data_IF_057817268223
#
_entry.id   IF_057817268223
#
_cell.length_a   1.000
_cell.length_b   1.000
_cell.length_c   1.000
_cell.angle_alpha   90.00
_cell.angle_beta   90.00
_cell.angle_gamma   90.00
#
_symmetry.space_group_name_H-M   'P 1'
#
loop_
_entity.id
_entity.type
_entity.pdbx_description
1 polymer ?
#
# COMPACT_ATOMS: atom_id res chain seq x y z
N UNK A 1 -3.55 1.32 -8.74
CA UNK A 1 -3.78 1.91 -7.89
C UNK A 1 -4.57 1.15 -7.07
N UNK A 2 -4.52 1.15 -5.32
CA UNK A 2 -5.17 0.93 -4.37
C UNK A 2 -6.42 2.18 -4.00
N UNK A 3 -7.80 1.26 -4.47
CA UNK A 3 -8.41 1.50 -3.90
C UNK A 3 -8.88 2.08 -2.47
N UNK A 4 -8.47 1.24 -1.47
CA UNK A 4 -8.15 1.00 -0.48
C UNK A 4 -7.22 2.59 0.12
N UNK A 5 -6.35 2.96 -0.33
CA UNK A 5 -5.16 4.52 -0.06
C UNK A 5 -5.98 5.53 -0.53
N UNK A 6 -6.80 5.53 -2.12
CA UNK A 6 -7.30 6.22 -2.78
C UNK A 6 -8.59 6.90 -1.57
N UNK A 7 -9.32 6.34 -1.25
CA UNK A 7 -10.34 6.32 -0.19
C UNK A 7 -9.91 7.05 1.17
N UNK A 8 -8.54 6.65 1.86
CA UNK A 8 -8.24 7.19 2.91
C UNK A 8 -7.72 8.58 2.81
N UNK A 9 -6.95 9.05 1.36
CA UNK A 9 -6.83 10.17 0.75
C UNK A 9 -7.76 11.20 0.75
N UNK A 10 -8.80 10.38 -0.07
CA UNK A 10 -9.61 11.34 -0.05
C UNK A 10 -10.39 12.06 1.69
N UNK A 11 -10.82 11.35 2.37
CA UNK A 11 -11.06 11.16 3.62
C UNK A 11 -9.89 12.57 4.41
N UNK A 12 -8.42 12.29 3.84
CA UNK A 12 -7.57 13.36 4.61
C UNK A 12 -7.53 14.09 3.60
N UNK A 13 -8.18 14.66 2.63
CA UNK A 13 -8.10 15.78 1.89
C UNK A 13 -9.43 16.61 2.59
N UNK A 14 -10.36 15.82 3.15
CA UNK A 14 -11.60 16.44 3.99
C UNK A 14 -11.42 17.51 5.19
N UNK A 15 -9.94 16.92 6.08
CA UNK A 15 -9.85 16.98 6.83
C UNK A 15 -9.76 16.13 8.01
N UNK A 16 -10.56 14.95 7.61
CA UNK A 16 -10.58 14.00 8.25
C UNK A 16 -9.20 12.82 8.78
N UNK A 17 -8.94 12.65 9.48
CA UNK A 17 -8.04 11.34 10.46
C UNK A 17 -8.15 10.19 9.42
N UNK A 18 -7.09 9.46 8.44
CA UNK A 18 -7.43 8.37 8.20
C UNK A 18 -6.54 7.81 8.02
N UNK A 19 -6.75 6.21 8.17
CA UNK A 19 -5.85 5.05 7.91
C UNK A 19 -6.92 4.24 6.85
N UNK A 20 -6.03 3.53 6.01
CA UNK A 20 -5.86 2.53 5.19
C UNK A 20 -5.37 1.06 5.80
N UNK A 21 -6.75 0.37 5.85
CA UNK A 21 -5.94 -0.90 6.90
C UNK A 21 -6.16 -2.25 5.05
N UNK A 22 -5.33 -2.53 5.16
CA UNK A 22 -5.23 -4.08 4.20
C UNK A 22 -4.63 -5.30 4.68
N UNK A 23 -4.68 -6.57 4.05
CA UNK A 23 -4.46 -7.92 4.08
C UNK A 23 -4.01 -7.97 3.27
N UNK A 24 -2.68 -8.43 3.03
CA UNK A 24 -2.04 -9.41 1.93
C UNK A 24 -2.35 -10.58 1.84
N UNK A 25 -2.74 -10.88 0.35
CA UNK A 25 -3.24 -12.12 0.43
C UNK A 25 -2.18 -13.07 -0.86
N UNK A 26 -1.76 -14.12 -0.33
CA UNK A 26 -1.38 -15.04 -1.23
C UNK A 26 -2.45 -16.19 -2.25
N UNK A 27 -3.39 -16.51 -1.69
CA UNK A 27 -4.99 -16.89 -2.16
C UNK A 27 -6.13 -16.00 -1.93
N UNK A 28 -6.99 -16.12 -3.20
CA UNK A 28 -8.26 -15.38 -3.07
C UNK A 28 -9.08 -15.64 -2.41
N UNK A 29 -9.08 -17.13 -2.33
CA UNK A 29 -10.28 -17.55 -1.76
C UNK A 29 -10.08 -18.25 0.19
N UNK A 30 -8.76 -18.12 0.81
CA UNK A 30 -8.42 -18.26 1.70
C UNK A 30 -7.76 -17.06 2.70
N UNK A 31 -8.59 -15.60 2.32
CA UNK A 31 -7.97 -14.68 3.20
C UNK A 31 -8.43 -14.88 4.62
N UNK A 32 -6.99 -14.84 5.26
CA UNK A 32 -7.07 -14.85 6.74
C UNK A 32 -7.45 -13.54 7.62
N UNK A 33 -8.54 -13.37 7.46
CA UNK A 33 -9.64 -12.14 8.29
C UNK A 33 -9.60 -12.26 9.82
N UNK A 34 -9.10 -13.18 10.14
CA UNK A 34 -8.52 -13.40 11.55
C UNK A 34 -7.35 -12.63 12.07
N UNK A 35 -6.70 -12.27 11.77
CA UNK A 35 -5.49 -11.34 11.55
C UNK A 35 -5.59 -10.17 11.75
N UNK A 36 -6.33 -9.61 11.05
CA UNK A 36 -6.86 -8.23 11.29
C UNK A 36 -7.96 -7.88 12.17
N UNK A 37 -8.77 -8.53 12.07
CA UNK A 37 -9.41 -8.83 13.04
C UNK A 37 -9.08 -9.06 14.69
N UNK A 38 -8.23 -10.04 15.61
CA UNK A 38 -7.24 -9.55 16.42
C UNK A 38 -6.45 -8.85 16.60
N UNK A 39 -5.60 -8.08 15.57
CA UNK A 39 -4.63 -6.79 16.09
C UNK A 39 -5.26 -5.48 15.59
N UNK A 40 -6.17 -5.14 14.52
CA UNK A 40 -6.39 -3.86 13.56
C UNK A 40 -6.88 -2.93 15.51
N UNK A 41 -8.09 -3.38 16.09
CA UNK A 41 -8.51 -2.52 17.01
C UNK A 41 -7.64 -1.88 18.06
N UNK A 42 -6.57 -2.78 18.23
CA UNK A 42 -5.40 -2.79 19.22
C UNK A 42 -4.12 -1.28 18.08
N UNK A 43 -3.64 -1.60 17.22
CA UNK A 43 -2.93 -1.08 16.19
C UNK A 43 -3.81 0.65 16.12
N UNK A 44 -4.77 0.29 15.66
CA UNK A 44 -6.14 1.76 15.84
C UNK A 44 -5.56 2.33 17.00
N UNK A 45 -6.59 1.93 18.04
CA UNK A 45 -5.94 3.16 19.05
C UNK A 45 -4.59 3.25 19.57
N UNK A 46 -3.29 2.49 19.34
CA UNK A 46 -2.33 2.71 19.18
C UNK A 46 -1.90 4.23 18.38
N UNK A 47 -2.13 4.31 17.40
CA UNK A 47 -2.05 5.15 16.54
C UNK A 47 -2.76 6.35 16.90
N UNK A 48 -4.15 6.29 17.02
CA UNK A 48 -5.18 7.63 17.93
C UNK A 48 -4.28 8.31 18.79
N UNK A 49 -3.61 7.13 19.80
CA UNK A 49 -2.94 7.72 21.13
C UNK A 49 -1.65 8.46 20.39
N UNK A 50 -0.87 8.23 19.77
CA UNK A 50 0.18 8.76 18.90
C UNK A 50 -0.35 9.99 18.47
N UNK A 51 -0.90 10.02 17.40
CA UNK A 51 -1.44 11.04 16.74
C UNK A 51 -0.68 11.11 15.33
N UNK A 52 -0.84 12.28 14.56
CA UNK A 52 -0.09 11.90 13.03
C UNK A 52 -0.63 13.34 12.84
N UNK A 53 0.56 14.06 11.93
CA UNK A 53 -0.13 15.26 10.89
C UNK A 53 -1.45 15.16 9.80
N UNK A 54 -1.96 16.35 9.78
CA UNK A 54 -2.83 16.30 9.34
C UNK A 54 -3.11 15.68 7.27
N UNK A 55 -1.76 15.94 7.25
CA UNK A 55 -1.58 15.62 5.22
C UNK A 55 -1.09 14.47 5.31
N UNK A 56 -1.24 13.56 6.42
CA UNK A 56 -0.66 11.99 6.53
C UNK A 56 -1.93 10.82 6.24
N UNK A 57 -1.75 9.93 6.04
CA UNK A 57 -2.31 9.04 5.88
C UNK A 57 -1.61 7.88 6.01
N UNK A 58 -2.08 7.42 7.29
CA UNK A 58 -1.43 5.68 7.90
C UNK A 58 -1.69 4.31 6.84
N UNK A 59 -1.10 3.98 6.12
CA UNK A 59 -1.46 2.87 5.63
C UNK A 59 -0.71 1.35 6.71
N UNK A 60 -1.47 0.58 7.17
CA UNK A 60 -1.51 -0.30 7.45
C UNK A 60 -1.83 -1.64 6.77
N UNK A 61 -0.89 -2.50 6.56
CA UNK A 61 -0.82 -3.86 5.94
C UNK A 61 -0.92 -4.81 6.66
N UNK A 62 -1.66 -5.91 7.00
CA UNK A 62 -1.48 -7.17 7.88
C UNK A 62 -1.00 -8.10 6.77
N UNK A 63 -0.23 -9.12 7.60
CA UNK A 63 0.41 -10.33 6.68
C UNK A 63 -0.40 -11.40 6.77
N UNK A 64 -0.07 -12.36 5.30
CA UNK A 64 -1.06 -13.54 5.21
C UNK A 64 -0.51 -14.57 6.47
N UNK A 65 -0.92 -14.73 7.42
CA UNK A 65 -0.14 -15.37 8.68
C UNK A 65 -1.40 -15.17 9.45
N UNK A 66 -1.74 -16.86 10.64
CA UNK A 66 -2.26 -16.53 11.87
C UNK A 66 -2.08 -15.60 12.65
N UNK A 67 -3.28 -15.15 12.97
CA UNK A 67 -2.92 -14.17 14.61
C UNK A 67 -1.51 -14.34 15.74
N UNK A 68 -1.76 -15.93 16.08
CA UNK A 68 -0.12 -16.34 16.58
C UNK A 68 1.01 -15.96 16.42
N UNK A 69 1.21 -15.99 14.22
CA UNK A 69 1.89 -16.40 13.90
C UNK A 69 2.62 -15.05 13.27
N UNK A 70 2.19 -14.32 13.96
CA UNK A 70 2.34 -12.53 13.78
C UNK A 70 3.65 -12.06 14.24
N UNK A 71 4.79 -11.71 13.14
CA UNK A 71 6.22 -11.74 13.52
C UNK A 71 6.01 -10.68 14.69
N UNK A 72 5.64 -9.52 14.64
CA UNK A 72 5.33 -8.25 15.11
C UNK A 72 4.82 -6.98 14.16
N UNK A 73 5.27 -5.84 14.67
CA UNK A 73 4.55 -4.50 14.27
C UNK A 73 6.16 -3.50 13.61
N UNK A 74 5.76 -3.10 12.01
CA UNK A 74 7.31 -2.21 12.13
C UNK A 74 6.60 -1.22 11.17
N UNK A 75 7.53 0.18 11.59
CA UNK A 75 7.00 1.17 11.06
C UNK A 75 8.12 1.14 9.58
N UNK A 76 7.47 1.52 8.77
CA UNK A 76 7.97 1.04 7.31
C UNK A 76 7.77 2.14 6.32
N UNK A 77 8.85 2.55 5.50
CA UNK A 77 8.52 2.87 3.84
C UNK A 77 8.42 2.29 3.03
N UNK A 78 7.53 3.32 1.92
CA UNK A 78 7.23 2.67 0.58
C UNK A 78 8.07 1.55 0.07
N UNK A 79 7.88 -0.06 -0.46
CA UNK A 79 8.94 -0.59 -1.15
C UNK A 79 8.55 -0.51 -2.31
N UNK A 80 9.23 -1.00 -3.59
CA UNK A 80 9.16 -0.90 -4.76
C UNK A 80 9.47 -2.68 -5.42
N UNK A 81 8.47 -3.05 -6.07
CA UNK A 81 8.19 -4.08 -6.66
C UNK A 81 8.95 -4.57 -7.92
N UNK A 82 10.40 -5.00 -8.00
CA UNK A 82 11.27 -5.38 -9.18
C UNK A 82 10.90 -6.29 -10.25
N UNK A 83 9.87 -7.45 -9.39
CA UNK A 83 9.54 -8.24 -10.34
C UNK A 83 7.98 -8.24 -10.67
N UNK A 84 7.65 -6.98 -11.69
CA UNK A 84 6.38 -6.69 -11.46
C UNK A 84 5.68 -6.98 -12.98
N UNK A 85 5.21 -8.39 -12.93
CA UNK A 85 4.80 -8.64 -14.41
C UNK A 85 3.17 -8.36 -14.68
N UNK A 86 3.01 -7.13 -15.46
CA UNK A 86 1.17 -7.24 -15.78
C UNK A 86 1.11 -8.00 -16.89
N UNK A 87 -0.09 -8.71 -17.23
CA UNK A 87 -0.75 -9.35 -18.06
C UNK A 87 -1.88 -8.76 -18.43
N UNK A 88 -2.23 -8.97 -20.12
CA UNK A 88 -3.69 -8.61 -20.19
C UNK A 88 -4.30 -9.80 -21.16
N UNK A 89 -5.51 -10.53 -20.17
CA UNK A 89 -5.82 -11.58 -20.79
C UNK A 89 -7.44 -11.32 -21.70
N UNK A 90 -7.36 -11.41 -22.71
CA UNK A 90 -8.79 -11.21 -23.77
C UNK A 90 -9.64 -11.91 -23.15
N UNK A 91 -10.81 -11.23 -23.28
CA UNK A 91 -12.13 -12.51 -22.49
C UNK A 91 -13.50 -12.11 -23.15
N UNK A 92 -14.08 -12.79 -23.65
CA UNK A 92 -15.42 -12.24 -24.05
C UNK A 92 -16.78 -12.35 -23.18
N UNK A 93 -17.44 -11.68 -22.62
CA UNK A 93 -19.28 -11.39 -22.38
C UNK A 93 -19.87 -12.59 -22.41
N UNK A 94 -20.65 -12.38 -21.55
CA UNK A 94 -22.27 -13.12 -22.22
C UNK A 94 -22.80 -12.43 -23.46
N UNK A 95 -22.51 -11.44 -24.05
CA UNK A 95 -22.72 -10.60 -25.13
C UNK A 95 -22.52 -11.05 -26.07
N UNK A 96 -21.15 -11.52 -26.07
CA UNK A 96 -19.96 -11.24 -27.17
C UNK A 96 -19.09 -10.07 -27.24
N UNK A 97 -19.37 -9.35 -25.90
CA UNK A 97 -18.07 -7.93 -26.04
C UNK A 97 -16.87 -8.56 -25.55
N UNK A 98 -15.85 -7.83 -26.05
CA UNK A 98 -14.53 -8.21 -26.11
C UNK A 98 -13.89 -7.00 -24.72
N UNK A 99 -13.35 -8.31 -23.94
CA UNK A 99 -12.91 -6.85 -22.38
C UNK A 99 -11.40 -7.62 -21.71
N UNK A 100 -10.77 -7.06 -21.39
CA UNK A 100 -9.06 -7.26 -21.15
C UNK A 100 -9.38 -7.56 -19.72
N UNK A 101 -8.97 -8.55 -19.26
CA UNK A 101 -8.70 -8.93 -17.54
C UNK A 101 -7.25 -8.53 -17.68
N UNK A 102 -7.32 -7.75 -16.41
CA UNK A 102 -5.84 -7.06 -15.88
C UNK A 102 -5.38 -7.88 -14.81
N UNK A 103 -4.19 -9.07 -14.98
CA UNK A 103 -3.53 -9.86 -14.22
C UNK A 103 -2.12 -9.32 -13.38
N UNK A 104 -1.68 -10.51 -12.47
CA UNK A 104 0.11 -10.06 -12.03
C UNK A 104 0.29 -11.52 -12.12
N UNK A 105 1.51 -11.59 -12.65
CA UNK A 105 2.46 -12.97 -12.96
C UNK A 105 3.80 -12.43 -12.24
N UNK A 106 3.70 -12.35 -10.61
CA UNK A 106 4.82 -11.78 -10.11
C UNK A 106 5.77 -12.80 -9.33
N UNK A 107 7.03 -12.91 -9.58
CA UNK A 107 8.01 -13.66 -8.92
C UNK A 107 7.93 -13.00 -7.32
N UNK A 108 8.17 -13.46 -6.48
CA UNK A 108 8.68 -12.43 -5.02
C UNK A 108 9.59 -12.00 -5.52
N UNK A 109 9.47 -10.45 -5.38
CA UNK A 109 10.63 -9.52 -5.28
C UNK A 109 11.53 -9.60 -3.77
N UNK A 110 12.49 -9.35 -4.14
CA UNK A 110 13.84 -8.85 -2.54
C UNK A 110 13.89 -7.74 -2.17
N UNK A 111 12.74 -7.00 -1.58
CA UNK A 111 12.58 -5.62 -1.00
C UNK A 111 13.97 -5.33 0.15
N UNK A 112 14.24 -4.16 0.16
CA UNK A 112 15.04 -3.75 0.79
C UNK A 112 14.53 -3.50 2.37
N UNK A 113 15.06 -4.39 3.14
CA UNK A 113 14.97 -3.74 4.94
C UNK A 113 14.23 -2.63 4.95
N UNK A 114 12.95 -2.80 6.03
CA UNK A 114 12.70 -1.12 6.49
C UNK A 114 11.19 -0.76 5.58
N UNK A 115 11.47 -1.87 4.56
CA UNK A 115 10.20 -1.35 3.63
C UNK A 115 8.48 -2.19 3.97
N UNK A 116 7.67 -1.55 3.80
CA UNK A 116 6.28 -2.51 3.95
C UNK A 116 6.10 -3.77 3.04
N UNK A 117 6.35 -3.92 1.62
CA UNK A 117 6.75 -5.22 1.45
C UNK A 117 7.82 -6.15 1.98
N UNK A 118 9.15 -5.96 2.76
CA UNK A 118 9.66 -6.77 3.28
C UNK A 118 9.34 -7.27 4.54
N UNK A 119 8.32 -6.43 5.01
CA UNK A 119 7.87 -6.29 6.25
C UNK A 119 6.58 -7.14 6.45
N UNK A 120 5.94 -7.39 5.34
CA UNK A 120 4.27 -8.34 5.05
C UNK A 120 5.34 -9.51 4.93
N UNK A 121 6.38 -9.76 3.57
CA UNK A 121 7.04 -11.38 3.78
C UNK A 121 7.82 -11.84 4.67
N UNK A 122 8.16 -11.26 5.97
CA UNK A 122 8.87 -11.52 7.02
C UNK A 122 7.67 -12.15 7.74
N UNK A 123 6.48 -11.70 7.50
CA UNK A 123 5.32 -11.61 8.38
C UNK A 123 5.20 -10.83 9.54
N UNK A 124 5.49 -9.48 9.06
CA UNK A 124 4.97 -8.16 10.29
C UNK A 124 4.09 -7.51 9.91
N UNK A 125 3.03 -6.87 10.91
CA UNK A 125 2.08 -5.66 10.43
C UNK A 125 3.14 -4.74 9.95
N UNK A 126 2.81 -4.19 8.61
CA UNK A 126 3.54 -2.79 8.19
C UNK A 126 2.77 -1.74 8.34
N UNK A 127 2.79 -0.20 8.85
CA UNK A 127 2.09 0.63 9.05
C UNK A 127 3.44 1.56 8.45
N UNK A 128 2.89 2.43 7.50
CA UNK A 128 3.84 3.05 6.69
C UNK A 128 2.63 4.49 6.52
N UNK A 129 3.49 5.75 7.22
CA UNK A 129 2.91 7.08 6.90
C UNK A 129 3.27 7.26 5.34
N UNK A 130 2.07 7.77 4.56
CA UNK A 130 1.77 8.36 3.44
C UNK A 130 1.56 9.70 3.50
N UNK A 131 1.80 10.68 2.58
CA UNK A 131 1.38 12.02 2.14
C UNK A 131 1.28 12.26 0.86
N UNK A 132 0.27 13.03 0.09
CA UNK A 132 0.08 13.33 -1.47
C UNK A 132 1.33 14.06 -1.93
N UNK A 133 2.40 14.83 -1.57
CA UNK A 133 3.94 15.04 -2.09
C UNK A 133 4.43 14.60 -2.87
N UNK A 134 3.83 14.28 -4.20
CA UNK A 134 4.09 13.01 -5.36
C UNK A 134 5.03 13.94 -6.55
N UNK A 135 5.73 15.06 -5.70
CA UNK A 135 7.03 15.83 -6.31
C UNK A 135 8.09 15.51 -6.64
N UNK A 136 8.94 14.29 -6.84
CA UNK A 136 10.00 14.02 -7.59
C UNK A 136 10.88 15.31 -7.22
N UNK A 137 11.83 15.86 -6.43
CA UNK A 137 12.45 17.06 -5.95
C UNK A 137 13.59 16.94 -6.81
N UNK A 138 14.59 15.76 -7.23
CA UNK A 138 15.49 15.86 -8.18
C UNK A 138 14.90 16.15 -9.51
N UNK A 139 13.75 15.53 -10.09
CA UNK A 139 13.22 16.17 -11.21
C UNK A 139 13.63 17.26 -11.19
N UNK A 140 12.24 18.02 -10.39
CA UNK A 140 12.00 19.02 -10.17
C UNK A 140 13.11 20.07 -10.46
N UNK A 141 14.38 20.29 -9.99
CA UNK A 141 15.51 20.58 -10.04
C UNK A 141 16.51 20.91 -11.27
N UNK A 142 15.80 19.66 -11.84
CA UNK A 142 16.75 19.20 -13.35
C UNK A 142 16.18 20.37 -14.66
N UNK A 143 14.59 20.46 -14.20
CA UNK A 143 13.34 20.55 -15.36
C UNK A 143 13.62 21.87 -15.07
N UNK A 144 13.78 22.42 -13.50
CA UNK A 144 13.80 23.98 -13.29
C UNK A 144 15.12 24.65 -14.20
N UNK A 145 16.03 23.86 -14.38
CA UNK A 145 17.55 24.57 -15.14
C UNK A 145 16.78 24.35 -16.26
N UNK A 146 16.55 23.47 -16.88
CA UNK A 146 16.23 22.97 -18.75
C UNK A 146 14.82 24.51 -19.13
N UNK A 147 14.19 24.70 -18.38
CA UNK A 147 13.01 25.48 -18.40
C UNK A 147 12.41 26.88 -17.61
N UNK A 148 13.41 27.16 -16.56
CA UNK A 148 13.57 28.27 -15.62
C UNK A 148 14.60 29.39 -16.21
N UNK A 149 15.31 29.26 -17.16
CA UNK A 149 16.04 30.42 -17.65
C UNK A 149 15.56 31.25 -18.79
N UNK A 150 14.93 32.17 -18.15
CA UNK A 150 14.79 33.73 -19.29
C UNK A 150 13.97 34.37 -18.60
N UNK A 151 14.17 35.18 -17.41
CA UNK A 151 13.39 36.00 -16.65
C UNK A 151 14.29 36.99 -16.10
#
# INVERSE_FOLDING_TARGET
VSGTIAAAFQGMSLGVPSIALSLSRLERENARWETPEAHGAKIVRQLLDAGWPKDVVVNVNFPDRAPDDVAGVEVTTQGHRDAFQLFAEERKDLRGGTYYWYGYTGKRSNPPEGTDLRAIYDGRISITPLHLALTHQDSHATLTKAFGGNS
#
